data_IF_749133268149
#
_entry.id   IF_749133268149
#
_cell.length_a   1.000
_cell.length_b   1.000
_cell.length_c   1.000
_cell.angle_alpha   90.00
_cell.angle_beta   90.00
_cell.angle_gamma   90.00
#
_symmetry.space_group_name_H-M   'P 1'
#
loop_
_entity.id
_entity.type
_entity.pdbx_description
1 polymer ?
#
# COMPACT_ATOMS: atom_id res chain seq x y z
N UNK A 1 3.33 25.15 -15.32
CA UNK A 1 2.98 23.93 -15.22
C UNK A 1 3.50 23.10 -16.20
N UNK A 2 4.62 21.93 -16.50
CA UNK A 2 5.02 21.05 -17.49
C UNK A 2 4.28 20.18 -17.83
N UNK A 3 3.69 20.04 -19.40
CA UNK A 3 2.79 19.06 -19.94
C UNK A 3 2.86 17.76 -19.43
N UNK A 4 3.86 17.39 -18.97
CA UNK A 4 3.69 15.80 -18.16
C UNK A 4 3.52 15.83 -16.53
N UNK A 5 3.32 17.09 -16.35
CA UNK A 5 3.02 17.07 -14.47
C UNK A 5 1.57 16.04 -14.22
N UNK A 6 1.84 15.30 -13.35
CA UNK A 6 0.13 14.32 -13.56
C UNK A 6 0.19 14.97 -11.83
N UNK A 7 -1.86 15.83 -11.58
CA UNK A 7 -2.27 16.40 -10.75
C UNK A 7 -2.79 14.71 -10.43
N UNK A 8 -3.43 14.91 -8.97
CA UNK A 8 -3.90 14.19 -8.25
C UNK A 8 -4.76 14.59 -7.09
N UNK A 9 -5.89 14.14 -7.25
CA UNK A 9 -7.14 14.58 -6.23
C UNK A 9 -7.08 14.14 -4.98
N UNK A 10 -7.19 14.85 -4.05
CA UNK A 10 -6.85 14.73 -2.49
C UNK A 10 -8.51 14.69 -1.38
N UNK A 11 -8.15 13.98 -0.50
CA UNK A 11 -9.39 13.83 0.23
C UNK A 11 -9.74 14.65 0.51
N UNK A 12 -9.61 15.87 0.30
CA UNK A 12 -10.91 17.15 0.86
C UNK A 12 -11.41 16.90 -0.91
N UNK A 13 -10.83 17.45 -1.56
CA UNK A 13 -11.20 17.30 -3.23
C UNK A 13 -12.34 16.15 -3.51
N UNK A 14 -12.39 14.96 -3.46
CA UNK A 14 -12.81 14.04 -3.22
C UNK A 14 -14.46 14.07 -2.23
N UNK A 15 -13.88 15.18 -0.87
CA UNK A 15 -15.04 14.84 -0.11
C UNK A 15 -15.90 16.45 -0.87
N UNK A 16 -15.45 16.96 -1.12
CA UNK A 16 -16.17 18.55 -2.04
C UNK A 16 -16.82 17.65 -3.02
N UNK A 17 -16.19 17.02 -4.23
CA UNK A 17 -16.81 16.27 -4.99
C UNK A 17 -18.50 15.50 -4.79
N UNK A 18 -18.32 15.25 -3.48
CA UNK A 18 -19.34 14.49 -3.09
C UNK A 18 -20.75 15.39 -1.86
N UNK A 19 -20.60 16.97 -1.80
CA UNK A 19 -20.88 17.66 -1.53
C UNK A 19 -22.02 18.28 -2.16
N UNK A 20 -23.33 18.31 -1.29
CA UNK A 20 -24.07 18.88 -2.20
C UNK A 20 -24.22 20.07 -1.92
N UNK A 21 -23.34 21.29 -1.65
CA UNK A 21 -23.40 22.36 -1.37
C UNK A 21 -21.82 22.75 -1.12
N UNK A 22 -21.72 22.59 -2.51
CA UNK A 22 -20.43 23.06 -3.14
C UNK A 22 -19.92 24.58 -3.22
N UNK A 23 -18.96 25.23 -3.02
CA UNK A 23 -18.97 26.33 -3.64
C UNK A 23 -17.54 27.02 -4.53
N UNK A 24 -17.17 25.49 -5.55
CA UNK A 24 -16.92 25.39 -6.32
C UNK A 24 -17.87 25.50 -7.78
N UNK A 25 -17.03 26.56 -8.57
CA UNK A 25 -17.54 26.68 -9.83
C UNK A 25 -17.74 25.60 -10.66
N UNK A 26 -18.80 25.50 -11.95
CA UNK A 26 -18.98 24.30 -12.49
C UNK A 26 -17.83 24.17 -13.56
N UNK A 27 -16.95 24.75 -13.77
CA UNK A 27 -15.76 24.64 -14.64
C UNK A 27 -14.61 23.85 -13.30
N UNK A 28 -14.53 24.31 -12.34
CA UNK A 28 -13.46 23.36 -10.93
C UNK A 28 -14.00 22.32 -10.44
N UNK A 29 -15.34 21.94 -10.32
CA UNK A 29 -15.77 20.74 -10.74
C UNK A 29 -15.51 19.51 -11.77
N UNK A 30 -15.43 19.98 -12.90
CA UNK A 30 -15.31 19.57 -14.33
C UNK A 30 -13.80 19.16 -13.95
N UNK A 31 -12.94 20.19 -13.54
CA UNK A 31 -11.35 19.56 -13.45
C UNK A 31 -11.58 18.84 -12.42
N UNK A 32 -12.01 18.49 -11.22
CA UNK A 32 -11.36 17.91 -10.41
C UNK A 32 -12.05 16.55 -10.19
N UNK A 33 -13.17 16.19 -11.50
CA UNK A 33 -13.91 15.09 -11.65
C UNK A 33 -12.84 13.90 -12.61
N UNK A 34 -12.17 14.83 -13.51
CA UNK A 34 -10.94 14.44 -14.53
C UNK A 34 -9.43 14.31 -14.18
N UNK A 35 -9.65 14.85 -12.81
CA UNK A 35 -8.47 14.45 -12.21
C UNK A 35 -8.49 13.19 -11.31
N UNK A 36 -7.91 12.25 -11.88
CA UNK A 36 -8.15 10.16 -11.59
C UNK A 36 -6.76 10.20 -11.04
N UNK A 37 -5.79 10.83 -11.35
CA UNK A 37 -4.39 10.62 -10.66
C UNK A 37 -3.31 10.20 -11.75
N UNK A 38 -4.15 10.50 -13.03
CA UNK A 38 -3.07 9.47 -14.01
C UNK A 38 -3.25 10.27 -15.19
N UNK A 39 -4.20 12.02 -15.00
CA UNK A 39 -4.22 12.73 -16.05
C UNK A 39 -2.91 13.94 -16.05
N UNK A 40 -2.64 14.06 -16.98
CA UNK A 40 -0.88 14.91 -17.22
C UNK A 40 -1.99 16.09 -17.68
N UNK A 41 -1.31 17.56 -17.02
CA UNK A 41 -1.82 18.51 -17.86
C UNK A 41 -2.10 18.71 -18.77
N UNK A 42 -1.12 18.04 -20.22
CA UNK A 42 -1.40 17.97 -21.36
C UNK A 42 -2.21 17.61 -22.04
N UNK A 43 -2.89 16.40 -21.07
CA UNK A 43 -4.42 15.85 -21.35
C UNK A 43 -5.61 16.83 -21.00
N UNK A 44 -4.92 17.21 -19.68
CA UNK A 44 -6.39 17.94 -19.18
C UNK A 44 -6.35 19.15 -20.45
N UNK A 45 -5.42 20.26 -21.11
CA UNK A 45 -5.29 20.92 -22.17
C UNK A 45 -6.24 20.43 -23.50
N UNK A 46 -5.82 19.23 -23.72
CA UNK A 46 -6.52 18.49 -24.95
C UNK A 46 -7.84 18.46 -24.70
N UNK A 47 -8.78 18.25 -23.16
CA UNK A 47 -9.81 17.96 -23.22
C UNK A 47 -10.80 19.34 -23.05
N UNK A 48 -9.99 20.32 -22.63
CA UNK A 48 -10.78 21.73 -22.67
C UNK A 48 -10.49 22.48 -23.83
N UNK A 49 -10.45 22.11 -25.18
CA UNK A 49 -9.93 23.07 -26.26
C UNK A 49 -10.16 24.26 -26.43
N UNK A 50 -11.45 24.48 -26.06
CA UNK A 50 -12.18 25.80 -25.67
C UNK A 50 -11.62 27.03 -24.94
N UNK A 51 -11.03 26.46 -23.97
CA UNK A 51 -10.52 27.38 -22.80
C UNK A 51 -9.42 27.73 -22.92
N UNK A 52 -8.47 29.11 -22.36
CA UNK A 52 -7.39 29.40 -23.02
C UNK A 52 -6.30 28.63 -21.67
N UNK A 53 -5.46 28.39 -22.24
CA UNK A 53 -3.95 27.91 -21.31
C UNK A 53 -3.83 28.69 -20.01
N UNK A 54 -3.85 29.86 -20.32
CA UNK A 54 -3.78 30.51 -19.00
C UNK A 54 -4.26 30.36 -17.79
N UNK A 55 -6.27 30.53 -18.29
CA UNK A 55 -7.18 30.03 -17.52
C UNK A 55 -7.18 28.62 -16.89
N UNK A 56 -6.84 27.92 -17.57
CA UNK A 56 -6.81 26.54 -17.04
C UNK A 56 -5.88 26.75 -15.72
N UNK A 57 -4.72 26.76 -16.04
CA UNK A 57 -3.55 27.02 -15.05
C UNK A 57 -3.85 27.96 -13.68
N UNK A 58 -4.76 29.23 -13.85
CA UNK A 58 -5.10 29.68 -13.21
C UNK A 58 -5.64 29.35 -11.74
N UNK A 59 -7.10 28.01 -12.87
CA UNK A 59 -7.53 27.61 -11.71
C UNK A 59 -7.01 26.19 -11.19
N UNK A 60 -6.57 25.82 -12.24
CA UNK A 60 -5.43 24.36 -11.23
C UNK A 60 -4.48 24.86 -9.91
N UNK A 61 -4.24 26.26 -10.08
CA UNK A 61 -3.38 26.67 -8.87
C UNK A 61 -4.75 26.93 -8.04
N UNK A 62 -5.54 27.46 -8.10
CA UNK A 62 -6.81 28.08 -7.18
C UNK A 62 -6.79 27.01 -6.14
N UNK A 63 -7.25 25.58 -7.09
CA UNK A 63 -7.69 24.41 -6.42
C UNK A 63 -6.57 23.71 -5.72
N UNK A 64 -5.48 23.69 -6.11
CA UNK A 64 -4.24 23.30 -5.38
C UNK A 64 -4.00 23.94 -3.85
N UNK A 65 -4.27 25.77 -4.19
CA UNK A 65 -3.94 25.99 -3.03
C UNK A 65 -4.98 26.10 -2.08
N UNK A 66 -6.72 25.57 -2.69
CA UNK A 66 -7.57 25.48 -1.77
C UNK A 66 -7.30 23.92 -1.27
N UNK A 67 -6.47 23.17 -1.54
CA UNK A 67 -5.85 21.86 -1.19
C UNK A 67 -7.23 20.80 -1.46
N UNK A 68 -7.45 20.97 -2.55
CA UNK A 68 -8.25 20.17 -3.39
C UNK A 68 -7.66 19.09 -4.67
N UNK A 69 -6.49 19.64 -4.81
CA UNK A 69 -5.80 18.70 -6.00
C UNK A 69 -4.13 18.91 -5.53
N UNK A 70 -2.77 17.94 -5.79
CA UNK A 70 -1.98 18.14 -5.30
C UNK A 70 -1.02 17.49 -6.51
N UNK A 71 0.13 17.95 -6.40
CA UNK A 71 0.87 16.82 -7.69
C UNK A 71 1.43 15.25 -7.31
N UNK A 72 1.30 14.63 -7.84
CA UNK A 72 1.24 12.96 -8.08
C UNK A 72 3.09 13.51 -7.98
N UNK A 73 3.78 13.18 -6.89
CA UNK A 73 5.08 13.33 -6.82
C UNK A 73 5.63 14.20 -5.95
N UNK A 74 4.99 15.49 -5.57
CA UNK A 74 5.59 16.78 -4.90
C UNK A 74 5.45 15.87 -3.48
N UNK A 75 6.09 15.22 -2.32
CA UNK A 75 6.32 15.19 -1.71
C UNK A 75 7.69 16.23 -0.84
N UNK A 76 7.32 17.52 -0.50
CA UNK A 76 8.69 18.21 0.12
C UNK A 76 9.99 16.66 0.77
N UNK A 77 10.82 16.54 -0.21
CA UNK A 77 12.09 15.85 0.54
C UNK A 77 12.69 16.98 1.23
N UNK A 78 12.62 17.25 2.58
CA UNK A 78 13.21 17.59 3.49
C UNK A 78 13.25 17.32 4.68
N UNK A 79 13.61 16.01 5.07
CA UNK A 79 13.81 15.95 5.90
C UNK A 79 14.94 14.71 6.01
N UNK A 80 15.93 14.44 6.33
CA UNK A 80 17.19 13.21 6.45
C UNK A 80 17.15 12.99 7.08
N UNK A 81 15.75 13.01 8.22
CA UNK A 81 15.48 11.40 9.59
C UNK A 81 14.71 10.55 9.01
N UNK A 82 15.34 9.26 9.15
CA UNK A 82 14.49 8.14 8.43
C UNK A 82 13.31 7.88 9.47
N UNK A 83 12.60 8.78 10.23
CA UNK A 83 11.29 8.43 10.64
C UNK A 83 10.10 8.49 9.76
N UNK A 84 9.01 7.49 10.04
CA UNK A 84 8.42 7.13 9.12
C UNK A 84 6.96 8.45 10.22
N UNK A 85 6.86 9.50 9.39
CA UNK A 85 5.96 10.30 9.68
C UNK A 85 4.06 9.39 9.79
N UNK A 86 4.13 9.60 10.64
CA UNK A 86 2.54 8.61 11.13
C UNK A 86 1.24 9.72 10.69
N UNK A 87 1.38 11.00 10.29
CA UNK A 87 0.41 11.68 9.94
C UNK A 87 -0.07 12.03 8.23
N UNK A 88 1.09 11.17 7.38
CA UNK A 88 1.08 10.96 6.26
C UNK A 88 0.58 9.67 5.70
N UNK A 89 0.59 8.65 6.55
CA UNK A 89 1.11 7.06 6.12
C UNK A 89 -0.40 6.85 5.26
N UNK A 90 -1.65 7.33 6.09
CA UNK A 90 -2.94 7.03 5.94
C UNK A 90 -3.88 8.18 5.15
N UNK A 91 -3.03 9.04 4.89
CA UNK A 91 -3.50 10.72 4.16
C UNK A 91 -3.24 10.79 2.93
N UNK A 92 -2.45 10.43 2.57
CA UNK A 92 -1.83 9.93 0.75
C UNK A 92 -2.59 9.32 0.31
N UNK A 93 -2.96 9.82 -1.30
CA UNK A 93 -3.81 9.02 -2.00
C UNK A 93 -2.69 8.14 -2.31
N UNK A 94 -3.48 6.45 -2.23
CA UNK A 94 -2.78 5.54 -3.17
C UNK A 94 -3.35 4.81 -4.37
N UNK A 95 -2.00 4.65 -5.53
CA UNK A 95 -3.37 4.61 -6.55
C UNK A 95 -2.31 2.79 -7.15
N UNK A 96 -2.80 2.49 -7.16
CA UNK A 96 -2.44 0.88 -7.92
C UNK A 96 -1.31 1.27 -8.94
N UNK A 97 -0.37 0.54 -8.83
CA UNK A 97 0.87 0.78 -9.88
C UNK A 97 0.14 -0.03 -10.96
N UNK A 98 0.11 0.47 -12.59
CA UNK A 98 -0.33 -0.30 -13.39
C UNK A 98 0.35 -1.52 -13.63
N UNK A 99 -0.19 -3.07 -13.17
CA UNK A 99 0.37 -3.75 -12.91
C UNK A 99 1.53 -4.56 -14.41
N UNK A 100 2.55 -4.66 -14.33
CA UNK A 100 2.78 -5.96 -15.02
C UNK A 100 2.95 -7.10 -14.76
N UNK A 101 2.16 -7.40 -13.67
CA UNK A 101 2.23 -8.58 -12.73
C UNK A 101 1.15 -9.62 -13.58
N UNK A 102 1.14 -10.19 -14.59
CA UNK A 102 0.71 -11.00 -15.81
C UNK A 102 -0.39 -11.72 -14.93
N UNK A 103 -1.45 -11.87 -15.61
CA UNK A 103 -2.56 -12.74 -15.64
C UNK A 103 -2.08 -14.48 -15.42
N UNK A 104 -1.33 -14.49 -16.19
CA UNK A 104 -0.85 -15.54 -16.03
C UNK A 104 0.18 -15.96 -14.77
N UNK A 105 0.90 -15.53 -14.08
CA UNK A 105 1.58 -15.41 -12.85
C UNK A 105 0.36 -15.58 -11.79
N UNK A 106 -0.73 -14.81 -11.73
CA UNK A 106 -2.09 -14.62 -11.20
C UNK A 106 -2.39 -16.33 -11.09
N UNK A 107 -2.85 -16.53 -12.42
CA UNK A 107 -3.34 -18.36 -12.22
C UNK A 107 -2.64 -19.15 -12.07
N UNK A 108 -1.33 -19.22 -12.16
CA UNK A 108 -0.42 -20.37 -11.68
C UNK A 108 -0.45 -20.58 -9.90
N UNK A 109 -0.45 -18.74 -9.32
CA UNK A 109 -0.63 -18.89 -7.93
C UNK A 109 -1.72 -19.25 -7.25
N UNK A 110 -3.18 -18.92 -8.50
CA UNK A 110 -4.38 -19.29 -7.63
C UNK A 110 -4.16 -21.10 -7.96
N UNK A 111 -3.97 -21.65 -8.93
CA UNK A 111 -3.60 -23.15 -9.35
C UNK A 111 -2.96 -23.72 -8.01
N UNK A 112 -1.88 -23.45 -7.54
CA UNK A 112 -0.81 -24.05 -6.66
C UNK A 112 -1.74 -23.60 -5.51
N UNK A 113 -2.52 -22.10 -5.15
CA UNK A 113 -3.46 -22.27 -4.28
C UNK A 113 -4.56 -23.32 -3.81
N UNK A 114 -5.03 -23.57 -5.16
CA UNK A 114 -6.18 -25.11 -5.12
C UNK A 114 -5.99 -25.71 -4.67
N UNK A 115 -4.42 -26.05 -5.59
CA UNK A 115 -4.08 -28.06 -5.35
C UNK A 115 -3.62 -28.64 -4.29
N UNK A 116 -2.86 -27.38 -3.31
CA UNK A 116 -2.20 -27.62 -1.97
C UNK A 116 -3.23 -27.96 -0.82
N UNK A 117 -4.28 -27.44 -0.72
CA UNK A 117 -5.39 -26.99 0.53
C UNK A 117 -4.96 -25.94 1.43
N UNK A 118 -3.58 -25.60 1.44
CA UNK A 118 -2.99 -24.40 1.88
C UNK A 118 -1.98 -24.12 1.55
N UNK A 119 -1.29 -22.98 1.11
CA UNK A 119 -0.67 -22.53 0.49
C UNK A 119 -0.24 -21.28 0.44
N UNK A 120 1.31 -21.26 1.39
CA UNK A 120 1.88 -19.97 1.19
C UNK A 120 2.64 -20.09 -0.08
N UNK A 121 2.36 -18.83 -1.35
CA UNK A 121 3.44 -18.75 -2.21
C UNK A 121 4.13 -17.26 -1.79
N UNK A 122 5.39 -17.74 -2.30
CA UNK A 122 6.21 -16.48 -1.92
C UNK A 122 6.61 -15.93 -3.56
N UNK A 123 5.94 -14.78 -4.09
CA UNK A 123 5.63 -14.20 -5.35
C UNK A 123 7.40 -13.69 -5.81
N UNK A 124 7.90 -13.07 -4.48
CA UNK A 124 9.53 -12.74 -4.42
C UNK A 124 10.21 -13.17 -3.02
N UNK A 125 10.89 -14.03 -3.76
CA UNK A 125 12.28 -14.62 -3.23
C UNK A 125 13.66 -13.18 -2.35
N UNK A 126 13.88 -13.18 -1.33
CA UNK A 126 15.18 -12.26 -1.70
C UNK A 126 16.09 -13.15 -2.41
N UNK A 127 16.85 -11.77 -3.68
CA UNK A 127 17.77 -12.37 -4.52
C UNK A 127 18.81 -13.01 -4.05
N UNK A 128 19.16 -12.76 -2.36
CA UNK A 128 20.60 -13.05 -1.84
C UNK A 128 20.49 -13.85 -0.74
N UNK A 129 21.02 -14.57 -0.14
CA UNK A 129 21.28 -15.36 1.33
C UNK A 129 21.45 -14.32 2.11
N UNK A 130 20.83 -13.53 2.69
CA UNK A 130 20.77 -12.86 4.30
C UNK A 130 21.25 -14.06 5.02
N UNK A 131 22.50 -13.42 5.86
CA UNK A 131 22.72 -14.15 7.20
C UNK A 131 22.77 -13.52 8.54
N UNK A 132 21.98 -13.28 9.57
CA UNK A 132 22.09 -12.29 10.17
C UNK A 132 22.93 -12.10 11.09
N UNK A 133 23.46 -11.00 11.52
CA UNK A 133 24.98 -10.68 12.26
C UNK A 133 24.12 -11.10 13.60
N UNK A 134 25.77 -11.55 14.42
CA UNK A 134 25.60 -12.04 15.96
C UNK A 134 24.31 -11.02 16.81
N UNK A 135 23.09 -11.66 17.44
CA UNK A 135 22.36 -10.48 17.85
C UNK A 135 21.40 -9.68 17.25
N UNK A 136 20.97 -10.03 16.01
CA UNK A 136 20.48 -9.22 14.94
C UNK A 136 19.34 -9.87 15.32
N UNK A 137 18.46 -9.14 15.54
CA UNK A 137 16.42 -9.87 15.48
C UNK A 137 15.77 -8.93 14.16
N UNK A 138 14.70 -9.66 14.13
CA UNK A 138 14.20 -9.95 12.89
C UNK A 138 13.09 -9.05 13.39
N UNK A 139 11.77 -7.86 13.14
CA UNK A 139 10.99 -7.05 13.54
C UNK A 139 9.63 -7.57 12.29
N UNK A 140 8.76 -8.54 13.06
CA UNK A 140 7.60 -8.76 12.21
C UNK A 140 6.63 -8.09 12.59
N UNK A 141 5.96 -7.28 11.80
CA UNK A 141 4.79 -6.29 11.75
C UNK A 141 3.69 -7.51 11.47
N UNK A 142 2.65 -7.39 12.52
CA UNK A 142 1.46 -8.51 12.30
C UNK A 142 0.54 -7.18 12.05
N UNK A 143 -0.34 -7.51 10.80
CA UNK A 143 -1.31 -6.68 10.73
C UNK A 143 -2.40 -7.93 10.72
N UNK A 144 -3.44 -7.70 11.87
CA UNK A 144 -4.79 -9.09 12.01
C UNK A 144 -5.33 -7.94 13.43
N UNK A 145 -6.50 -7.98 12.83
CA UNK A 145 -7.87 -8.32 13.68
C UNK A 145 -8.48 -8.67 14.50
N UNK A 146 -8.20 -9.88 14.04
CA UNK A 146 -8.50 -11.46 15.22
C UNK A 146 -7.07 -11.57 16.32
N UNK A 147 -7.85 -11.20 17.68
CA UNK A 147 -7.39 -11.01 18.38
C UNK A 147 -6.58 -12.33 18.67
N UNK A 148 -7.14 -13.42 18.61
CA UNK A 148 -7.28 -14.71 18.62
C UNK A 148 -5.82 -15.48 17.80
N UNK A 149 -5.96 -15.06 16.43
CA UNK A 149 -5.49 -15.48 15.76
C UNK A 149 -3.82 -14.28 15.82
N UNK A 150 -4.18 -13.12 16.34
CA UNK A 150 -2.75 -12.11 16.02
C UNK A 150 -2.19 -12.96 17.33
N UNK A 151 -2.48 -12.91 18.33
CA UNK A 151 -2.22 -13.64 20.04
C UNK A 151 -1.20 -15.28 19.56
N UNK A 152 -1.85 -16.06 18.65
CA UNK A 152 -1.19 -17.09 18.63
C UNK A 152 -0.04 -16.81 17.21
N UNK A 153 0.18 -15.76 16.60
CA UNK A 153 0.92 -15.51 15.71
C UNK A 153 2.06 -14.83 16.56
N UNK A 154 1.84 -14.30 17.07
CA UNK A 154 2.69 -13.12 17.91
C UNK A 154 3.73 -14.70 18.87
N UNK A 155 2.64 -15.26 19.52
CA UNK A 155 3.62 -16.50 20.34
C UNK A 155 4.65 -17.31 19.05
N UNK A 156 4.04 -17.67 17.84
CA UNK A 156 4.48 -18.71 17.19
C UNK A 156 5.36 -18.27 16.98
N UNK A 157 5.61 -16.72 16.48
CA UNK A 157 7.00 -15.92 15.88
C UNK A 157 8.06 -15.87 17.04
N UNK A 158 7.35 -15.32 18.69
CA UNK A 158 8.65 -15.49 19.13
C UNK A 158 9.69 -16.67 19.81
N UNK A 159 8.52 -17.99 19.75
CA UNK A 159 9.17 -18.99 19.41
C UNK A 159 10.28 -19.56 18.48
N UNK A 160 10.03 -18.78 17.21
CA UNK A 160 11.52 -18.99 16.45
C UNK A 160 12.18 -17.45 16.03
N UNK A 161 12.11 -16.93 17.47
CA UNK A 161 13.49 -15.60 17.46
C UNK A 161 12.86 -14.62 17.00
N UNK A 162 11.47 -14.42 16.25
CA UNK A 162 11.43 -12.82 15.70
C UNK A 162 10.51 -12.31 16.95
N UNK A 163 10.84 -10.70 16.53
CA UNK A 163 10.26 -9.94 17.23
C UNK A 163 8.94 -8.98 16.84
N UNK A 164 7.94 -9.84 17.00
CA UNK A 164 6.62 -9.68 16.31
C UNK A 164 5.85 -8.17 16.99
N UNK A 165 5.30 -7.65 16.49
CA UNK A 165 5.10 -6.36 16.30
C UNK A 165 3.43 -6.21 16.23
N UNK A 166 2.20 -6.34 16.65
CA UNK A 166 1.07 -6.54 16.21
C UNK A 166 0.11 -5.18 16.17
N UNK A 167 -1.05 -4.94 15.37
CA UNK A 167 -1.51 -4.51 14.85
C UNK A 167 -2.79 -4.85 14.46
N UNK A 168 -3.81 -3.73 15.53
CA UNK A 168 -5.16 -4.43 14.77
C UNK A 168 -5.80 -3.60 13.60
N UNK A 169 -6.14 -2.20 13.39
CA UNK A 169 -6.48 -1.40 12.79
C UNK A 169 -5.50 -0.28 12.65
N UNK A 170 -5.97 0.63 11.77
CA UNK A 170 -5.50 1.87 11.18
C UNK A 170 -4.40 2.73 12.15
N UNK A 171 -5.05 2.52 13.45
CA UNK A 171 -4.35 3.45 14.47
C UNK A 171 -2.72 2.82 15.02
N UNK A 172 -3.27 0.93 15.15
CA UNK A 172 -2.42 0.57 15.31
C UNK A 172 -1.06 0.60 14.68
N UNK A 173 -1.30 0.42 13.13
CA UNK A 173 -0.42 0.00 12.20
C UNK A 173 0.59 1.50 12.11
N UNK A 174 -0.11 2.82 12.29
CA UNK A 174 0.64 3.89 12.43
C UNK A 174 1.48 3.75 13.47
N UNK A 175 0.92 3.78 14.68
CA UNK A 175 1.95 3.59 15.71
C UNK A 175 2.84 2.33 15.97
N UNK A 176 2.74 1.27 15.66
CA UNK A 176 3.71 -0.01 14.94
C UNK A 176 4.57 0.69 14.14
N UNK A 177 4.69 1.30 13.37
CA UNK A 177 5.81 1.81 11.90
C UNK A 177 6.47 2.82 12.46
N UNK A 178 5.75 3.85 13.71
CA UNK A 178 6.94 4.63 14.22
C UNK A 178 7.49 4.17 15.13
N UNK A 179 7.65 3.35 15.67
CA UNK A 179 8.57 2.79 16.08
C UNK A 179 9.74 2.13 16.18
N UNK A 180 11.17 2.54 16.74
CA UNK A 180 12.35 1.75 16.05
C UNK A 180 12.61 0.36 16.70
N UNK A 181 13.17 -0.55 15.95
CA UNK A 181 13.58 -0.36 14.91
C UNK A 181 12.42 -0.54 13.89
N UNK A 182 12.30 -0.53 12.74
CA UNK A 182 11.52 -0.34 11.67
C UNK A 182 11.68 -2.17 11.68
N UNK A 183 10.05 -2.58 11.02
CA UNK A 183 9.49 -3.60 10.66
C UNK A 183 11.09 -4.66 9.46
N UNK A 184 11.29 -5.43 9.38
CA UNK A 184 11.87 -5.60 8.23
C UNK A 184 10.84 -6.71 7.53
N UNK A 185 9.73 -7.09 7.56
CA UNK A 185 8.88 -8.06 7.09
C UNK A 185 7.38 -7.43 7.89
N UNK A 186 6.08 -7.12 6.73
CA UNK A 186 4.65 -7.18 7.24
C UNK A 186 4.02 -8.86 6.94
N UNK A 187 3.43 -9.01 7.86
CA UNK A 187 2.11 -10.44 7.84
C UNK A 187 0.74 -9.29 7.81
N UNK A 188 0.41 -9.18 6.52
CA UNK A 188 -1.00 -8.26 6.20
C UNK A 188 -2.43 -9.19 6.61
N UNK A 189 -3.39 -8.66 7.03
CA UNK A 189 -4.92 -9.58 7.07
C UNK A 189 -5.14 -8.11 5.75
N UNK A 190 -5.84 -9.00 4.47
CA UNK A 190 -6.28 -7.99 4.23
C UNK A 190 -7.96 -7.62 3.98
N UNK A 191 -8.60 -8.64 5.47
CA UNK A 191 -9.85 -7.99 6.07
C UNK A 191 -9.73 -7.51 7.29
N UNK A 192 -9.64 -5.97 7.21
CA UNK A 192 -9.62 -5.15 8.00
C UNK A 192 -10.89 -4.61 8.73
N UNK A 193 -11.00 -3.94 10.14
CA UNK A 193 -12.00 -2.93 9.95
C UNK A 193 -12.72 -2.01 9.78
N UNK A 194 -11.46 -1.27 9.85
CA UNK A 194 -11.36 0.32 9.64
C UNK A 194 -10.64 0.70 8.39
N UNK A 195 -10.44 -0.87 7.37
CA UNK A 195 -9.67 -0.08 6.02
C UNK A 195 -9.23 -1.49 5.45
N UNK A 196 -9.06 -1.26 4.13
CA UNK A 196 -9.16 -2.53 3.10
C UNK A 196 -7.26 -2.59 3.20
N UNK A 197 -6.94 -3.82 3.89
CA UNK A 197 -5.33 -4.21 3.78
C UNK A 197 -4.56 -4.19 2.32
N UNK A 198 -5.41 -4.18 0.87
CA UNK A 198 -4.69 -4.03 0.21
C UNK A 198 -4.49 -2.55 -0.02
N UNK A 199 -5.17 -1.42 0.67
CA UNK A 199 -4.95 -0.07 0.57
C UNK A 199 -3.53 -0.42 1.63
N UNK A 200 -3.45 -0.45 2.39
CA UNK A 200 -2.42 -0.67 3.37
C UNK A 200 -1.10 -0.99 2.58
N UNK A 201 -1.33 -2.16 1.89
CA UNK A 201 0.18 -3.12 0.96
C UNK A 201 0.23 -1.53 0.15
N UNK A 202 -0.28 -1.32 -0.87
CA UNK A 202 -0.33 -0.14 -1.33
C UNK A 202 0.66 1.05 -1.18
N UNK A 203 0.11 1.51 0.32
CA UNK A 203 0.80 2.12 1.29
C UNK A 203 2.21 1.89 1.57
N UNK A 204 2.35 1.19 1.96
CA UNK A 204 3.88 0.41 2.38
C UNK A 204 4.39 0.26 1.25
N UNK A 205 3.79 -0.06 0.15
CA UNK A 205 5.00 0.06 -0.99
C UNK A 205 5.02 0.97 -1.69
N UNK A 206 4.33 2.08 -1.31
CA UNK A 206 4.75 3.51 -2.06
C UNK A 206 4.96 4.25 -1.20
N UNK A 207 5.57 3.73 -0.31
CA UNK A 207 6.18 5.12 1.10
C UNK A 207 8.03 4.90 0.87
N UNK A 208 8.52 5.70 0.69
CA UNK A 208 9.65 6.33 0.38
C UNK A 208 10.61 5.03 0.90
N UNK A 209 10.48 5.00 2.71
CA UNK A 209 11.28 4.09 3.36
C UNK A 209 10.59 3.04 3.89
N UNK A 210 9.39 2.68 3.47
CA UNK A 210 8.79 1.16 3.57
C UNK A 210 8.51 0.64 2.28
N UNK A 211 8.82 0.96 0.92
CA UNK A 211 8.34 0.39 -0.32
C UNK A 211 9.52 -0.90 -0.61
N UNK A 212 10.54 -1.34 0.38
CA UNK A 212 11.74 -2.38 0.11
C UNK A 212 11.09 -3.37 1.21
N UNK A 213 10.33 -2.94 1.99
CA UNK A 213 10.22 -4.12 3.40
C UNK A 213 8.67 -5.03 2.51
N UNK A 214 9.20 -6.40 2.59
CA UNK A 214 8.35 -7.80 2.10
C UNK A 214 7.17 -7.46 2.78
N UNK A 215 6.18 -7.74 1.90
CA UNK A 215 4.53 -7.71 2.83
C UNK A 215 3.89 -9.19 2.17
N UNK A 216 3.91 -10.11 3.16
CA UNK A 216 3.24 -11.20 2.94
C UNK A 216 1.40 -11.07 3.13
N UNK A 217 0.68 -11.19 2.07
CA UNK A 217 -0.75 -10.95 2.36
C UNK A 217 -1.53 -12.64 3.14
N UNK A 218 -2.12 -12.23 4.08
CA UNK A 218 -2.69 -13.35 4.66
C UNK A 218 -4.25 -13.14 4.55
N UNK A 219 -5.02 -13.91 3.79
CA UNK A 219 -6.65 -13.98 3.16
C UNK A 219 -7.70 -15.17 3.40
N UNK A 220 -8.84 -15.14 4.06
CA UNK A 220 -9.59 -15.61 3.53
C UNK A 220 -9.92 -16.52 2.11
N UNK A 221 -9.86 -15.30 1.23
CA UNK A 221 -10.54 -15.29 0.22
C UNK A 221 -8.86 -15.85 -0.78
N UNK A 222 -9.38 -16.61 -1.60
CA UNK A 222 -8.09 -17.08 -2.78
C UNK A 222 -9.08 -17.06 -3.91
N UNK A 223 -9.56 -15.96 -4.37
CA UNK A 223 -10.22 -15.65 -5.41
C UNK A 223 -9.07 -15.24 -6.40
N UNK A 224 -9.41 -15.33 -7.63
CA UNK A 224 -8.65 -14.92 -8.47
C UNK A 224 -8.50 -13.24 -8.42
N UNK A 225 -8.84 -12.75 -8.25
CA UNK A 225 -9.16 -10.95 -8.38
C UNK A 225 -8.70 -10.57 -6.83
N UNK A 226 -8.96 -11.59 -6.10
CA UNK A 226 -7.71 -11.33 -4.70
C UNK A 226 -6.50 -11.38 -4.90
N UNK A 227 -5.61 -12.37 -5.24
CA UNK A 227 -4.62 -12.74 -6.20
C UNK A 227 -3.83 -11.66 -7.30
N UNK A 228 -4.77 -11.14 -8.09
CA UNK A 228 -4.43 -9.93 -8.96
C UNK A 228 -3.97 -8.83 -8.49
N UNK A 229 -5.34 -8.53 -7.18
CA UNK A 229 -5.44 -7.16 -6.82
C UNK A 229 -4.05 -7.36 -5.57
N UNK A 230 -3.37 -7.97 -5.46
CA UNK A 230 -1.97 -8.24 -4.10
C UNK A 230 -0.85 -8.54 -4.76
N UNK A 231 -0.83 -8.93 -5.84
CA UNK A 231 0.37 -9.14 -7.09
C UNK A 231 0.30 -7.69 -7.74
N UNK A 232 -0.57 -7.10 -8.16
CA UNK A 232 -0.51 -5.94 -8.74
C UNK A 232 -0.28 -4.92 -7.44
N UNK A 233 -0.75 -4.85 -6.16
CA UNK A 233 0.30 -4.37 -5.11
C UNK A 233 1.16 -4.47 -4.81
N UNK A 234 2.02 -5.43 -5.17
CA UNK A 234 3.60 -5.74 -5.04
C UNK A 234 3.55 -6.76 -4.08
N UNK A 235 2.54 -7.32 -3.42
CA UNK A 235 2.62 -8.49 -2.18
C UNK A 235 3.48 -9.49 -2.97
N UNK A 236 4.56 -9.13 -1.94
CA UNK A 236 5.69 -10.84 -2.16
C UNK A 236 5.18 -11.65 -1.49
N UNK A 237 4.30 -12.08 -0.49
CA UNK A 237 4.31 -13.37 -0.43
C UNK A 237 2.76 -13.52 -0.60
N UNK A 238 1.99 -14.69 -0.07
CA UNK A 238 0.58 -15.05 -0.17
C UNK A 238 0.61 -16.35 0.62
N UNK A 239 -0.75 -15.70 1.54
CA UNK A 239 -0.60 -17.13 2.68
C UNK A 239 -2.51 -17.11 2.72
N UNK A 240 -2.96 -18.21 2.36
CA UNK A 240 -4.33 -18.47 2.39
C UNK A 240 -4.80 -18.98 4.26
N UNK A 241 -5.43 -18.42 4.63
CA UNK A 241 -6.31 -18.95 5.81
C UNK A 241 -7.75 -19.85 5.13
N UNK A 242 -7.65 -21.03 6.13
CA UNK A 242 -6.75 -21.40 7.29
C UNK A 242 -5.28 -21.53 7.26
N UNK A 243 -4.46 -21.58 7.88
CA UNK A 243 -2.80 -22.32 7.57
C UNK A 243 -2.21 -22.70 8.74
N UNK A 244 -1.30 -23.66 9.07
CA UNK A 244 -0.16 -23.80 9.51
C UNK A 244 0.89 -22.83 9.90
N UNK A 245 0.90 -22.68 11.10
CA UNK A 245 1.55 -21.57 12.06
C UNK A 245 3.05 -21.95 11.35
N UNK A 246 3.67 -23.16 11.03
CA UNK A 246 4.87 -23.46 10.83
C UNK A 246 5.06 -22.95 9.22
N UNK A 247 3.88 -22.29 8.06
CA UNK A 247 4.34 -22.12 7.05
C UNK A 247 4.37 -19.96 6.92
N UNK A 248 3.98 -19.89 8.35
CA UNK A 248 4.72 -18.32 8.77
C UNK A 248 5.90 -18.24 9.04
N UNK A 249 6.40 -18.91 9.45
CA UNK A 249 8.51 -18.72 10.26
C UNK A 249 8.76 -19.28 8.46
N UNK A 250 8.74 -20.10 7.69
CA UNK A 250 8.82 -20.62 6.64
C UNK A 250 9.09 -19.35 5.12
N UNK A 251 7.76 -18.84 5.36
CA UNK A 251 7.39 -17.35 3.95
C UNK A 251 8.33 -16.32 4.84
N UNK A 252 8.23 -15.87 6.18
CA UNK A 252 9.06 -14.68 6.81
C UNK A 252 10.30 -15.33 6.39
N UNK A 253 11.30 -16.39 6.53
CA UNK A 253 12.42 -16.37 6.34
C UNK A 253 12.96 -16.51 4.69
N UNK A 254 11.81 -17.02 3.78
CA UNK A 254 12.00 -17.06 2.33
C UNK A 254 11.88 -15.84 2.02
N UNK A 255 10.92 -14.33 1.95
CA UNK A 255 10.68 -13.08 1.82
C UNK A 255 12.45 -12.54 2.03
N UNK A 256 12.91 -13.17 2.85
CA UNK A 256 13.86 -12.17 3.74
C UNK A 256 15.34 -13.27 3.24
N UNK A 257 15.22 -14.01 3.01
CA UNK A 257 16.72 -14.86 2.33
C UNK A 257 17.10 -15.29 3.58
N UNK A 258 16.60 -15.71 4.20
CA UNK A 258 17.21 -15.99 5.79
C UNK A 258 16.91 -17.98 5.86
N UNK A 259 17.79 -18.37 6.42
CA UNK A 259 18.12 -20.10 6.22
C UNK A 259 17.34 -20.45 7.22
#
# INVERSE_FOLDING_TARGET
MDQKHVLVLTSKGAKELKSAATSLTAMELKLLVLIDGKMTFGRICKTFPSQPQPELIDTLHKLKRAGLIADAGGGDDSSGDGSIEATGFFTRPVFPAPGEAGEETADQTLELLKRNGYVARIAKRAAEERRLAKGEQIHVLVIEDDEHLAKLLRMFLQMHEFVPRVAANREGITAALRLAPKPDVALLDVTLPDIDGFEVLLRIKQHPVLKTMPVIVMTAKATREAVLKGLAGGADGYITKPFDVEVISHAVKSVLGLK
#
